data_IF_344319389594
#
_entry.id   IF_344319389594
#
_cell.length_a   1.000
_cell.length_b   1.000
_cell.length_c   1.000
_cell.angle_alpha   90.00
_cell.angle_beta   90.00
_cell.angle_gamma   90.00
#
_symmetry.space_group_name_H-M   'P 1'
#
loop_
_entity.id
_entity.type
_entity.pdbx_description
1 polymer ?
#
# COMPACT_ATOMS: atom_id res chain seq x y z
N UNK A 1 4.12 11.40 4.12
CA UNK A 1 3.20 10.58 3.35
C UNK A 1 4.19 10.20 2.11
N UNK A 2 4.00 8.68 1.79
CA UNK A 2 5.32 8.13 1.13
C UNK A 2 4.74 7.89 -0.75
N UNK A 3 5.67 6.86 -0.62
CA UNK A 3 5.43 6.29 -2.40
C UNK A 3 4.95 4.79 -2.16
N UNK A 4 3.62 4.07 -3.19
CA UNK A 4 3.38 2.85 -2.91
C UNK A 4 2.83 2.50 -4.35
N UNK A 5 2.78 1.44 -4.46
CA UNK A 5 2.51 0.27 -5.80
C UNK A 5 2.15 -0.96 -5.38
N UNK A 6 0.76 -1.24 -5.53
CA UNK A 6 0.08 -2.35 -5.97
C UNK A 6 0.53 -3.34 -7.44
N UNK A 7 0.28 -4.02 -7.46
CA UNK A 7 0.25 -4.43 -8.64
C UNK A 7 0.16 -6.43 -9.05
N UNK A 8 -0.53 -6.95 -9.66
CA UNK A 8 -1.23 -8.39 -9.89
C UNK A 8 -1.22 -8.29 -11.30
N UNK A 9 -0.36 -9.21 -12.16
CA UNK A 9 -0.35 -10.04 -13.78
C UNK A 9 0.92 -10.38 -13.74
N UNK A 10 1.52 -10.36 -15.59
CA UNK A 10 2.58 -10.78 -15.69
C UNK A 10 3.74 -9.88 -14.79
N UNK A 11 4.62 -10.51 -14.17
CA UNK A 11 5.68 -10.46 -13.58
C UNK A 11 6.55 -8.60 -14.23
N UNK A 12 7.14 -9.49 -15.70
CA UNK A 12 7.85 -8.76 -16.52
C UNK A 12 7.54 -7.64 -16.89
N UNK A 13 6.11 -7.67 -16.52
CA UNK A 13 5.38 -5.87 -17.20
C UNK A 13 5.08 -4.91 -16.08
N UNK A 14 6.14 -5.31 -14.96
CA UNK A 14 5.93 -4.82 -13.49
C UNK A 14 7.37 -3.82 -13.41
N UNK A 15 8.30 -4.84 -14.21
CA UNK A 15 9.88 -4.34 -13.89
C UNK A 15 9.87 -2.64 -14.65
N UNK A 16 9.23 -2.22 -15.50
CA UNK A 16 8.95 -0.47 -15.71
C UNK A 16 7.97 -0.46 -14.04
N UNK A 17 8.07 -0.44 -13.58
CA UNK A 17 6.89 -0.17 -12.55
C UNK A 17 7.67 -0.22 -11.30
N UNK A 18 8.75 -0.85 -11.05
CA UNK A 18 9.70 -0.70 -10.27
C UNK A 18 10.75 0.34 -10.47
N UNK A 19 11.30 0.05 -11.79
CA UNK A 19 12.03 1.80 -11.66
C UNK A 19 11.19 2.47 -11.88
N UNK A 20 9.59 3.43 -11.90
CA UNK A 20 9.17 4.26 -11.86
C UNK A 20 9.08 4.50 -10.50
N UNK A 21 8.63 3.68 -9.08
CA UNK A 21 9.05 3.97 -8.36
C UNK A 21 9.90 4.21 -7.17
N UNK A 22 10.96 3.73 -8.10
CA UNK A 22 12.60 4.13 -7.35
C UNK A 22 12.76 5.62 -7.62
N UNK A 23 12.44 5.70 -9.15
CA UNK A 23 12.39 7.62 -9.14
C UNK A 23 11.55 8.68 -8.80
N UNK A 24 10.54 7.76 -8.53
CA UNK A 24 9.27 8.70 -7.54
C UNK A 24 9.62 8.72 -6.16
N UNK A 25 10.53 7.82 -5.76
CA UNK A 25 11.04 7.91 -4.31
C UNK A 25 11.99 8.84 -3.92
N UNK A 26 12.85 9.04 -5.30
CA UNK A 26 14.40 9.88 -5.03
C UNK A 26 13.82 11.09 -5.59
N UNK A 27 13.44 11.63 -6.27
CA UNK A 27 12.30 12.88 -7.12
C UNK A 27 10.75 12.32 -7.23
N UNK A 28 10.50 13.55 -6.33
CA UNK A 28 8.98 13.88 -6.36
C UNK A 28 8.34 15.60 -6.73
N UNK A 29 8.06 15.41 -8.13
CA UNK A 29 7.46 17.50 -7.92
C UNK A 29 6.61 17.08 -7.12
N UNK A 30 5.48 16.52 -7.35
CA UNK A 30 4.58 17.00 -6.24
C UNK A 30 4.65 16.96 -4.62
N UNK A 31 5.44 16.01 -4.34
CA UNK A 31 6.41 17.32 -2.98
C UNK A 31 7.06 17.92 -2.77
N UNK A 32 7.53 18.31 -3.49
CA UNK A 32 8.64 19.64 -3.88
C UNK A 32 7.91 21.03 -4.38
N UNK A 33 6.71 20.59 -4.80
CA UNK A 33 5.72 21.83 -5.33
C UNK A 33 5.00 21.88 -4.04
N UNK A 34 4.86 21.48 -2.25
CA UNK A 34 4.31 21.76 -1.26
C UNK A 34 5.57 21.96 -0.40
N UNK A 35 6.61 22.44 -0.85
CA UNK A 35 8.00 23.10 0.21
C UNK A 35 8.43 22.40 0.98
N UNK A 36 8.59 20.70 0.59
CA UNK A 36 9.16 19.66 1.33
C UNK A 36 10.75 19.47 0.49
N UNK A 37 11.40 18.53 0.74
CA UNK A 37 12.15 17.59 0.57
C UNK A 37 12.00 16.66 -0.69
N UNK A 38 12.11 17.21 -2.40
CA UNK A 38 11.19 15.93 -2.91
C UNK A 38 11.96 14.63 -2.79
N UNK A 39 12.43 13.90 -2.07
CA UNK A 39 12.94 12.41 -1.47
C UNK A 39 11.93 11.75 -0.39
N UNK A 40 11.96 10.55 -0.57
CA UNK A 40 11.36 9.74 0.33
C UNK A 40 12.46 8.32 0.57
N UNK A 41 13.31 8.76 1.78
CA UNK A 41 14.10 8.68 2.21
C UNK A 41 14.18 7.79 3.75
N UNK A 42 13.26 7.33 4.31
CA UNK A 42 12.91 7.09 5.71
C UNK A 42 12.71 5.28 5.87
N UNK A 43 12.89 4.58 4.55
CA UNK A 43 13.20 3.46 4.64
C UNK A 43 12.19 3.02 3.30
N UNK A 44 11.93 1.35 3.11
CA UNK A 44 11.50 0.81 1.60
C UNK A 44 11.19 -0.46 2.29
N UNK A 45 10.36 -1.09 1.40
CA UNK A 45 10.20 -2.48 1.69
C UNK A 45 9.18 -3.20 0.44
N UNK A 46 8.95 -4.26 0.24
CA UNK A 46 8.23 -5.10 -0.87
C UNK A 46 7.66 -6.40 -0.01
N UNK A 47 6.69 -6.51 -0.80
CA UNK A 47 6.19 -7.99 -0.75
C UNK A 47 6.26 -8.62 -2.03
N UNK A 48 6.22 -9.95 -2.45
CA UNK A 48 6.27 -10.12 -3.93
C UNK A 48 5.92 -11.83 -3.68
N UNK A 49 5.20 -12.27 -4.34
CA UNK A 49 4.54 -13.30 -4.36
C UNK A 49 4.16 -13.95 -5.77
N UNK A 50 4.71 -14.84 -5.80
CA UNK A 50 5.24 -15.78 -7.28
C UNK A 50 6.04 -16.85 -7.25
N UNK A 51 5.60 -18.15 -8.18
CA UNK A 51 5.48 -19.42 -8.12
C UNK A 51 5.28 -20.20 -6.78
N UNK A 52 4.10 -19.82 -5.89
CA UNK A 52 3.58 -20.39 -4.73
C UNK A 52 4.61 -20.00 -3.83
N UNK A 53 5.56 -18.93 -3.96
CA UNK A 53 6.21 -18.24 -2.78
C UNK A 53 6.44 -16.85 -2.52
N UNK A 54 6.42 -16.57 -1.08
CA UNK A 54 6.19 -14.62 -0.93
C UNK A 54 7.86 -14.59 -0.23
N UNK A 55 7.95 -13.51 -0.66
CA UNK A 55 9.15 -12.93 -0.32
C UNK A 55 8.81 -11.52 0.28
N UNK A 56 9.07 -10.98 1.49
CA UNK A 56 8.39 -9.76 2.57
C UNK A 56 10.33 -9.21 2.62
N UNK A 57 10.68 -8.18 2.20
CA UNK A 57 11.86 -7.61 2.71
C UNK A 57 11.63 -6.08 2.93
N UNK A 58 12.29 -5.18 4.39
CA UNK A 58 12.46 -3.93 4.65
C UNK A 58 13.76 -3.50 4.77
N UNK A 59 14.07 -2.39 4.49
CA UNK A 59 14.92 -1.78 5.14
C UNK A 59 14.65 -0.04 5.60
N UNK A 60 15.52 0.26 6.46
CA UNK A 60 15.76 1.54 6.85
C UNK A 60 16.31 2.50 6.06
N UNK A 61 16.90 2.07 4.92
CA UNK A 61 17.62 3.06 3.46
C UNK A 61 16.45 2.96 2.86
N UNK A 62 16.86 4.48 2.13
CA UNK A 62 16.24 4.43 0.27
C UNK A 62 16.28 3.51 -0.13
N UNK A 63 15.04 3.28 -1.01
CA UNK A 63 14.75 2.64 -2.17
C UNK A 63 15.76 2.77 -3.17
N UNK A 64 16.34 4.00 -3.64
CA UNK A 64 17.34 4.68 -4.34
C UNK A 64 18.62 4.75 -4.77
N UNK A 65 19.25 3.98 -3.14
CA UNK A 65 20.47 3.70 -2.56
C UNK A 65 20.57 2.73 -2.61
N UNK A 66 19.97 1.16 -2.98
CA UNK A 66 19.82 -0.10 -2.60
C UNK A 66 19.61 -0.85 -3.86
N UNK A 67 20.43 -0.17 -5.11
CA UNK A 67 20.23 -0.58 -6.19
C UNK A 67 20.11 -2.46 -6.27
N UNK A 68 21.32 -3.05 -5.77
CA UNK A 68 21.46 -4.37 -5.38
C UNK A 68 20.18 -5.36 -5.30
N UNK A 69 19.51 -4.73 -3.82
CA UNK A 69 18.00 -5.09 -3.35
C UNK A 69 17.69 -5.13 -4.71
N UNK A 70 17.11 -3.65 -5.65
CA UNK A 70 15.89 -3.52 -6.36
C UNK A 70 16.36 -4.54 -7.80
N UNK A 71 17.66 -4.70 -8.15
CA UNK A 71 17.93 -5.14 -9.16
C UNK A 71 17.39 -7.24 -8.89
N UNK A 72 17.69 -7.54 -7.53
CA UNK A 72 17.26 -8.85 -6.98
C UNK A 72 15.59 -8.99 -6.88
N UNK A 73 14.74 -7.66 -6.53
CA UNK A 73 13.69 -8.14 -6.85
C UNK A 73 13.27 -8.13 -8.26
N UNK A 74 13.70 -7.09 -9.22
CA UNK A 74 13.36 -7.85 -10.95
C UNK A 74 13.82 -8.51 -11.68
N UNK A 75 14.80 -9.43 -10.67
CA UNK A 75 15.40 -10.58 -11.73
C UNK A 75 14.15 -11.24 -11.06
N UNK A 76 13.38 -11.34 -9.85
CA UNK A 76 12.18 -12.30 -9.61
C UNK A 76 11.21 -11.88 -9.87
N UNK A 77 10.62 -10.87 -11.32
CA UNK A 77 9.35 -10.91 -11.43
C UNK A 77 9.59 -11.53 -13.13
N UNK A 78 8.98 -12.45 -12.49
CA UNK A 78 8.43 -13.55 -14.05
C UNK A 78 6.91 -14.49 -13.45
N UNK A 79 6.33 -14.61 -14.72
CA UNK A 79 5.39 -15.06 -13.96
C UNK A 79 4.34 -14.46 -13.55
N UNK A 80 2.83 -14.93 -13.27
CA UNK A 80 2.22 -14.32 -12.67
C UNK A 80 2.37 -14.11 -11.40
N UNK A 81 2.29 -12.94 -10.83
CA UNK A 81 3.00 -11.89 -9.51
C UNK A 81 1.70 -11.03 -8.97
N UNK A 82 1.94 -11.19 -7.65
CA UNK A 82 1.41 -10.12 -7.00
C UNK A 82 2.85 -9.50 -6.23
N UNK A 83 2.75 -7.69 -6.93
CA UNK A 83 3.56 -7.08 -5.57
C UNK A 83 2.74 -5.58 -5.27
N UNK A 84 4.02 -5.40 -3.68
CA UNK A 84 3.34 -4.61 -3.32
C UNK A 84 4.41 -3.65 -2.74
N UNK A 85 4.84 -2.65 -2.99
CA UNK A 85 6.23 -1.90 -2.87
C UNK A 85 5.30 -0.35 -1.80
N UNK A 86 6.40 -0.14 -0.53
CA UNK A 86 5.94 1.19 -0.07
C UNK A 86 7.52 1.56 0.37
N UNK A 87 8.10 3.05 -0.25
CA UNK A 87 8.88 4.29 0.36
C UNK A 87 8.61 4.69 1.11
N UNK A 88 9.17 5.11 2.45
CA UNK A 88 8.56 5.80 3.52
C UNK A 88 9.36 7.28 3.44
N UNK A 89 8.00 8.20 3.65
CA UNK A 89 8.64 9.49 4.78
C UNK A 89 7.66 9.76 5.82
N UNK A 90 8.71 9.54 6.66
CA UNK A 90 7.69 9.15 8.23
C UNK A 90 7.47 10.85 8.42
N UNK A 91 6.51 11.32 8.62
CA UNK A 91 5.35 11.81 10.16
C UNK A 91 5.48 11.21 11.21
N UNK A 92 5.40 10.08 11.07
CA UNK A 92 4.53 9.37 13.05
C UNK A 92 6.20 7.76 13.20
N UNK A 93 6.21 7.73 14.54
CA UNK A 93 7.18 6.65 14.67
C UNK A 93 8.39 6.85 14.63
N UNK A 94 9.35 5.90 15.10
CA UNK A 94 10.55 6.30 14.91
C UNK A 94 11.17 5.57 13.81
N UNK A 95 11.87 6.50 13.47
CA UNK A 95 13.20 5.85 12.07
C UNK A 95 13.75 4.60 12.53
N UNK A 96 13.18 3.82 12.43
CA UNK A 96 13.17 2.14 12.79
C UNK A 96 12.70 1.00 11.70
N UNK A 97 13.41 0.35 11.74
CA UNK A 97 12.45 -1.35 11.07
C UNK A 97 11.26 -1.56 10.90
N UNK A 98 11.00 -0.89 12.47
CA UNK A 98 9.50 -1.40 12.91
C UNK A 98 8.25 -0.78 12.55
N UNK A 99 8.28 0.19 11.46
CA UNK A 99 7.56 1.13 10.82
C UNK A 99 8.38 1.13 9.41
N UNK A 100 8.81 0.54 8.63
CA UNK A 100 9.15 0.25 7.35
C UNK A 100 7.99 -0.52 7.18
N UNK A 101 7.60 -0.12 6.54
CA UNK A 101 6.22 -0.99 5.14
C UNK A 101 6.48 -1.33 4.05
N UNK A 102 5.99 -2.60 3.58
CA UNK A 102 4.58 -3.15 4.08
C UNK A 102 4.71 -3.78 5.21
N UNK A 103 3.71 -3.83 6.34
CA UNK A 103 3.87 -5.10 7.43
C UNK A 103 3.01 -6.26 7.42
N UNK A 104 3.35 -7.37 7.75
CA UNK A 104 3.00 -8.54 7.92
C UNK A 104 1.87 -8.99 8.94
N UNK A 105 1.05 -9.65 9.35
CA UNK A 105 0.41 -9.79 10.67
C UNK A 105 0.00 -11.16 9.63
N UNK A 106 -0.33 -11.85 10.90
CA UNK A 106 -1.26 -13.01 11.06
C UNK A 106 -2.31 -13.01 12.15
N UNK A 107 -3.26 -13.59 11.46
CA UNK A 107 -4.56 -13.32 12.74
C UNK A 107 -5.14 -14.56 13.13
N UNK A 108 -5.54 -14.37 14.32
CA UNK A 108 -5.90 -16.02 14.87
C UNK A 108 -7.46 -16.50 14.33
N UNK A 109 -7.96 -16.01 13.24
CA UNK A 109 -8.83 -16.80 12.50
C UNK A 109 -7.98 -17.47 11.42
N UNK A 110 -6.74 -17.31 11.27
CA UNK A 110 -6.17 -18.32 10.50
C UNK A 110 -5.98 -17.74 8.85
N UNK A 111 -5.70 -16.61 9.01
CA UNK A 111 -5.42 -15.91 7.16
C UNK A 111 -4.17 -14.91 8.02
N UNK A 112 -3.15 -15.16 6.84
CA UNK A 112 -2.39 -13.82 7.25
C UNK A 112 -2.91 -12.89 5.90
N UNK A 113 -1.53 -11.46 6.53
CA UNK A 113 -2.03 -10.25 5.75
C UNK A 113 -0.68 -9.71 6.22
N UNK A 114 -0.57 -9.05 4.18
CA UNK A 114 0.70 -7.51 4.42
C UNK A 114 -0.22 -6.47 4.30
N UNK A 115 0.28 -5.65 5.01
CA UNK A 115 -0.71 -4.02 4.56
C UNK A 115 0.77 -2.86 4.57
N UNK A 116 0.16 -1.80 3.29
CA UNK A 116 0.82 -0.79 3.91
C UNK A 116 0.11 0.34 3.76
N UNK A 117 0.19 1.50 4.04
CA UNK A 117 -0.65 3.36 4.14
C UNK A 117 0.18 4.10 3.53
N UNK A 118 -0.33 4.93 2.79
CA UNK A 118 -0.09 6.02 2.60
C UNK A 118 -0.99 7.25 3.19
N UNK A 119 -0.57 7.87 4.06
CA UNK A 119 -1.25 8.67 4.40
C UNK A 119 -1.03 9.66 6.07
N UNK A 120 -1.79 9.87 7.04
CA UNK A 120 -1.72 10.50 8.47
C UNK A 120 -3.40 9.99 9.35
N UNK A 121 -3.53 9.17 9.89
CA UNK A 121 -4.09 9.12 10.83
C UNK A 121 -4.19 9.51 12.34
N UNK A 122 -5.06 9.31 13.04
CA UNK A 122 -5.47 9.83 14.10
C UNK A 122 -5.03 8.51 15.23
N UNK A 123 -4.02 8.04 15.40
CA UNK A 123 -3.55 7.04 16.52
C UNK A 123 -4.42 6.87 17.46
N UNK A 124 -4.51 7.75 17.74
CA UNK A 124 -5.30 7.90 19.32
C UNK A 124 -6.64 6.93 19.11
N UNK A 125 -7.04 7.54 18.27
CA UNK A 125 -8.47 6.78 17.91
C UNK A 125 -8.59 5.60 17.59
N UNK A 126 -7.31 5.17 16.83
CA UNK A 126 -7.14 3.86 16.18
C UNK A 126 -7.24 2.98 17.62
N UNK A 127 -6.09 3.18 18.62
CA UNK A 127 -5.71 2.73 19.95
C UNK A 127 -7.21 2.68 20.36
N UNK A 128 -7.90 3.28 20.88
CA UNK A 128 -9.22 3.45 21.16
C UNK A 128 -10.31 2.53 20.56
N UNK A 129 -10.00 2.48 19.58
CA UNK A 129 -11.26 1.97 18.10
C UNK A 129 -10.97 0.03 18.50
N UNK A 130 -9.41 0.05 18.69
CA UNK A 130 -8.78 -1.30 18.93
C UNK A 130 -8.74 -1.86 20.30
N UNK A 131 -9.13 -1.04 21.57
CA UNK A 131 -9.15 -1.16 22.75
C UNK A 131 -7.73 -1.76 23.39
N UNK A 132 -6.44 -0.99 22.65
CA UNK A 132 -4.94 -1.15 22.87
C UNK A 132 -4.67 -0.18 23.97
N UNK A 133 -3.59 -0.55 24.54
CA UNK A 133 -3.01 0.20 25.56
C UNK A 133 -1.84 0.84 24.81
N UNK A 134 -1.91 2.25 25.69
CA UNK A 134 -1.52 3.46 24.98
C UNK A 134 -0.13 3.14 24.93
N UNK A 135 0.72 2.57 25.96
CA UNK A 135 2.03 2.12 26.07
C UNK A 135 2.95 1.39 25.00
N UNK A 136 1.87 0.52 24.74
CA UNK A 136 2.79 -0.60 23.68
C UNK A 136 2.70 -0.46 22.21
N UNK A 137 1.90 0.87 22.22
CA UNK A 137 2.27 1.34 20.59
C UNK A 137 3.02 3.01 20.56
N UNK A 138 3.51 3.16 21.57
CA UNK A 138 3.96 4.40 21.69
C UNK A 138 4.86 5.07 20.68
N UNK A 139 5.92 4.21 20.02
CA UNK A 139 6.96 4.11 19.26
C UNK A 139 6.57 3.42 17.71
N UNK A 140 5.34 2.97 17.60
CA UNK A 140 4.97 2.68 16.40
C UNK A 140 4.35 3.66 15.46
N UNK A 141 4.04 3.26 14.47
CA UNK A 141 3.37 4.45 13.32
C UNK A 141 1.87 4.72 13.81
N UNK A 142 1.03 5.23 13.20
CA UNK A 142 0.20 5.23 13.26
C UNK A 142 -0.68 4.33 12.19
N UNK A 143 -0.08 4.02 11.00
CA UNK A 143 0.21 2.68 9.83
C UNK A 143 0.52 1.61 10.34
N UNK A 144 1.13 1.29 11.44
CA UNK A 144 1.52 -0.23 12.48
C UNK A 144 0.26 -0.71 12.82
N UNK A 145 -0.07 0.72 13.98
CA UNK A 145 -1.28 0.83 14.66
C UNK A 145 -2.92 0.33 14.04
N UNK A 146 -3.14 0.94 12.86
CA UNK A 146 -3.88 0.23 11.68
C UNK A 146 -3.85 -1.18 11.41
N UNK A 147 -2.77 -1.66 11.20
CA UNK A 147 -2.55 -2.92 10.82
C UNK A 147 -2.91 -3.89 11.94
N UNK A 148 -2.67 -3.47 13.55
CA UNK A 148 -2.84 -4.04 14.26
C UNK A 148 -3.90 -3.97 15.04
N UNK A 149 -4.94 -2.93 14.32
CA UNK A 149 -6.88 -3.16 14.53
C UNK A 149 -6.89 -3.82 13.85
N UNK A 150 -6.55 -4.25 12.35
CA UNK A 150 -7.32 -5.27 11.44
C UNK A 150 -7.26 -6.31 12.11
N UNK A 151 -5.92 -7.19 12.49
CA UNK A 151 -5.59 -7.71 12.98
C UNK A 151 -6.55 -8.77 13.66
N UNK A 152 -6.98 -7.85 14.90
CA UNK A 152 -7.66 -7.90 16.39
C UNK A 152 -8.83 -8.28 15.71
N UNK A 153 -9.34 -7.33 15.06
CA UNK A 153 -10.53 -7.04 14.70
C UNK A 153 -11.55 -7.99 13.20
N UNK A 154 -10.67 -7.93 12.41
CA UNK A 154 -11.45 -8.64 11.05
C UNK A 154 -11.35 -10.05 11.72
N UNK A 155 -12.83 -10.25 11.13
CA UNK A 155 -13.19 -11.86 11.35
C UNK A 155 -12.73 -12.46 10.00
N UNK A 156 -12.60 -11.90 8.58
CA UNK A 156 -12.40 -12.76 7.42
C UNK A 156 -11.88 -10.80 6.61
N UNK A 157 -11.75 -11.82 5.97
CA UNK A 157 -11.13 -11.05 4.24
C UNK A 157 -12.27 -10.37 3.03
N UNK A 158 -13.43 -10.83 3.30
CA UNK A 158 -14.65 -11.06 2.45
C UNK A 158 -15.26 -8.91 2.45
N UNK A 159 -15.32 -9.02 1.07
CA UNK A 159 -15.66 -7.33 0.51
C UNK A 159 -16.70 -6.61 1.50
N UNK A 160 -17.60 -7.24 2.18
CA UNK A 160 -18.36 -6.58 3.48
C UNK A 160 -17.47 -5.94 4.41
N UNK A 161 -16.46 -7.30 5.18
CA UNK A 161 -15.78 -7.29 6.35
C UNK A 161 -15.25 -6.12 5.88
N UNK A 162 -14.44 -6.33 4.97
CA UNK A 162 -13.22 -5.61 4.86
C UNK A 162 -13.64 -3.68 4.68
N UNK A 163 -14.65 -3.69 3.68
CA UNK A 163 -15.58 -2.36 3.44
C UNK A 163 -15.74 -1.90 4.88
N UNK A 164 -16.51 -2.27 5.67
CA UNK A 164 -16.95 -2.06 6.83
C UNK A 164 -15.91 -1.71 7.74
N UNK A 165 -14.73 -2.27 7.52
CA UNK A 165 -13.49 -1.73 8.98
C UNK A 165 -12.74 -1.06 8.28
N UNK A 166 -12.71 -0.33 6.80
CA UNK A 166 -11.77 0.33 5.92
C UNK A 166 -12.48 1.88 6.16
N UNK A 167 -14.15 1.69 6.21
CA UNK A 167 -14.91 2.78 6.05
C UNK A 167 -15.03 3.38 7.73
N UNK A 168 -14.56 2.35 8.64
CA UNK A 168 -14.13 2.88 9.76
C UNK A 168 -13.12 3.72 10.17
N UNK A 169 -12.22 3.30 9.36
CA UNK A 169 -10.85 4.22 9.60
C UNK A 169 -11.03 5.37 8.57
N UNK A 170 -11.85 5.73 8.04
CA UNK A 170 -11.89 6.84 7.65
C UNK A 170 -12.37 8.14 8.89
N UNK A 171 -13.11 7.61 9.50
CA UNK A 171 -13.14 8.80 10.68
C UNK A 171 -12.13 8.94 11.44
N UNK A 172 -10.88 8.04 11.24
CA UNK A 172 -9.65 8.50 12.33
C UNK A 172 -8.59 9.08 11.09
N UNK A 173 -8.75 8.95 9.55
CA UNK A 173 -8.12 9.65 8.61
C UNK A 173 -7.81 11.79 9.07
N UNK A 174 -7.14 11.55 8.79
CA UNK A 174 -6.24 13.11 8.94
C UNK A 174 -6.06 13.40 7.22
N UNK A 175 -5.47 12.57 6.57
CA UNK A 175 -5.36 13.25 5.40
C UNK A 175 -5.74 11.99 4.61
N UNK A 176 -4.78 11.42 4.06
CA UNK A 176 -5.57 10.21 3.17
C UNK A 176 -5.56 8.20 4.19
N UNK A 177 -6.61 7.75 3.44
CA UNK A 177 -6.36 6.25 3.64
C UNK A 177 -6.15 5.82 2.59
N UNK A 178 -4.90 5.62 1.72
CA UNK A 178 -4.61 5.40 0.72
C UNK A 178 -3.75 3.60 0.93
N UNK A 179 -4.26 2.62 0.47
CA UNK A 179 -3.84 1.59 1.01
C UNK A 179 -3.58 0.02 0.21
N UNK A 180 -3.11 -0.74 0.57
CA UNK A 180 -3.01 -1.68 -0.29
C UNK A 180 -2.56 -3.38 0.85
N UNK A 181 -3.28 -4.06 0.66
CA UNK A 181 -3.47 -5.30 1.33
C UNK A 181 -3.29 -6.33 0.75
N UNK A 182 -2.80 -7.30 0.86
CA UNK A 182 -2.73 -8.74 0.38
C UNK A 182 -2.88 -9.95 1.58
N UNK A 183 -4.20 -10.56 1.29
CA UNK A 183 -4.61 -11.57 2.22
C UNK A 183 -3.94 -12.93 1.33
N UNK A 184 -3.96 -13.75 2.55
CA UNK A 184 -3.30 -15.24 2.19
C UNK A 184 -4.26 -15.91 3.21
N UNK A 185 -4.76 -17.03 2.27
CA UNK A 185 -6.05 -17.83 3.45
C UNK A 185 -5.23 -19.20 3.44
N UNK A 186 -5.53 -19.79 4.55
CA UNK A 186 -5.05 -21.46 4.99
C UNK A 186 -4.44 -22.51 3.61
N UNK A 187 -5.60 -22.57 2.51
CA UNK A 187 -5.65 -22.78 1.85
C UNK A 187 -4.95 -22.81 0.34
N UNK A 188 -4.19 -20.98 0.40
CA UNK A 188 -3.70 -20.30 -0.51
C UNK A 188 -4.21 -19.38 -1.78
N UNK A 189 -5.73 -19.59 -0.96
CA UNK A 189 -6.57 -18.75 -1.46
C UNK A 189 -6.19 -17.17 -1.20
N UNK A 190 -6.12 -16.09 -2.52
CA UNK A 190 -5.74 -14.52 -1.95
C UNK A 190 -6.19 -13.71 -2.70
N UNK A 191 -6.37 -12.54 -1.86
CA UNK A 191 -7.32 -11.69 -1.75
C UNK A 191 -6.76 -10.22 -2.09
N UNK A 192 -6.43 -9.20 -3.11
CA UNK A 192 -6.49 -7.70 -2.33
C UNK A 192 -6.71 -6.83 -2.25
N UNK A 193 -6.78 -5.96 -1.22
CA UNK A 193 -7.87 -4.82 -1.03
C UNK A 193 -7.22 -3.42 -0.76
N UNK A 194 -7.31 -2.91 -2.28
CA UNK A 194 -6.49 -1.53 -2.65
C UNK A 194 -7.79 -0.47 -1.75
N UNK A 195 -7.47 0.82 -1.31
CA UNK A 195 -8.26 1.72 -0.86
C UNK A 195 -7.47 3.21 -1.66
N UNK A 196 -8.33 4.18 -1.99
CA UNK A 196 -7.92 5.62 -2.50
C UNK A 196 -8.81 6.29 -1.91
N UNK A 197 -8.44 7.06 -0.66
CA UNK A 197 -9.57 7.79 0.32
C UNK A 197 -8.61 9.01 0.91
N UNK A 198 -9.10 10.25 0.45
CA UNK A 198 -8.28 11.03 1.27
C UNK A 198 -9.87 11.88 2.02
N UNK A 199 -9.45 12.88 3.05
CA UNK A 199 -10.43 14.18 3.37
C UNK A 199 -10.94 14.87 2.23
N UNK A 200 -12.40 15.32 2.01
CA UNK A 200 -12.56 16.04 1.43
C UNK A 200 -11.96 17.54 0.99
N UNK A 201 -11.77 18.43 2.47
CA UNK A 201 -11.20 19.22 2.82
C UNK A 201 -9.84 19.35 2.34
N UNK A 202 -8.76 18.24 2.58
CA UNK A 202 -7.11 17.98 2.04
C UNK A 202 -6.97 18.34 0.56
N UNK A 203 -7.97 17.68 -0.40
CA UNK A 203 -7.71 17.39 -1.75
C UNK A 203 -8.51 18.97 -2.46
N UNK A 204 -9.09 19.72 -1.83
CA UNK A 204 -9.53 21.18 -1.99
C UNK A 204 -8.19 21.78 -2.61
N UNK A 205 -6.94 21.29 -2.00
CA UNK A 205 -6.02 22.05 -2.23
C UNK A 205 -5.37 21.42 -3.95
N UNK A 206 -5.10 21.58 -5.19
CA UNK A 206 -4.66 20.93 -5.95
C UNK A 206 -3.36 20.54 -5.79
N UNK A 207 -2.26 20.75 -5.31
CA UNK A 207 -0.93 20.18 -4.33
C UNK A 207 -1.13 19.37 -3.93
N UNK A 208 -2.17 19.43 -2.91
CA UNK A 208 -2.47 18.35 -1.91
C UNK A 208 -3.15 16.99 -3.02
N UNK A 209 -4.03 17.31 -4.22
CA UNK A 209 -4.32 16.43 -4.53
C UNK A 209 -3.69 15.60 -5.82
N UNK A 210 -2.95 16.71 -6.27
CA UNK A 210 -1.35 15.64 -6.73
C UNK A 210 -0.60 14.56 -6.22
N UNK A 211 -0.55 15.47 -5.04
CA UNK A 211 0.48 14.61 -3.82
C UNK A 211 0.11 13.12 -3.70
N UNK A 212 -1.65 13.46 -3.61
CA UNK A 212 -1.92 11.87 -2.40
C UNK A 212 -3.15 11.41 -3.90
N UNK A 213 -3.18 11.24 -4.86
CA UNK A 213 -4.23 11.09 -5.63
C UNK A 213 -3.79 9.42 -6.00
N UNK A 214 -4.20 8.80 -5.84
CA UNK A 214 -4.08 7.06 -6.61
C UNK A 214 -4.51 7.36 -7.93
N UNK A 215 -3.82 6.35 -9.05
CA UNK A 215 -3.25 6.05 -9.86
C UNK A 215 -3.37 4.27 -10.30
N UNK A 216 -4.49 3.99 -11.40
CA UNK A 216 -4.25 2.64 -11.82
C UNK A 216 -4.48 2.72 -13.44
N UNK A 217 -4.23 1.52 -13.53
CA UNK A 217 -4.13 0.81 -15.03
C UNK A 217 -5.03 -0.75 -15.04
N UNK A 218 -6.11 -1.07 -15.18
CA UNK A 218 -6.48 -2.40 -15.51
C UNK A 218 -6.29 -2.67 -17.05
N UNK A 219 -6.12 -4.05 -17.38
CA UNK A 219 -5.86 -4.55 -18.50
C UNK A 219 -6.95 -6.11 -17.97
N UNK A 220 -7.35 -6.75 -18.91
CA UNK A 220 -7.61 -7.83 -18.61
C UNK A 220 -6.75 -8.76 -17.20
N UNK A 221 -5.31 -8.86 -18.16
CA UNK A 221 -4.38 -9.57 -17.39
C UNK A 221 -2.64 -8.83 -16.35
N UNK A 222 -3.31 -7.82 -16.46
CA UNK A 222 -2.56 -6.56 -15.56
C UNK A 222 -3.64 -5.68 -14.83
N UNK A 223 -3.48 -5.62 -13.60
CA UNK A 223 -4.11 -4.19 -12.50
C UNK A 223 -2.70 -3.86 -11.88
N UNK A 224 -2.65 -2.12 -11.80
CA UNK A 224 -1.91 -1.77 -10.93
C UNK A 224 -2.32 -0.41 -10.34
N UNK A 225 -2.40 -0.27 -9.14
CA UNK A 225 -2.59 1.06 -8.53
C UNK A 225 -1.36 1.52 -7.90
N UNK A 226 -0.72 2.78 -7.86
CA UNK A 226 0.17 3.56 -7.83
C UNK A 226 0.04 5.17 -7.19
N UNK A 227 1.17 5.54 -6.54
CA UNK A 227 1.04 6.96 -5.83
C UNK A 227 1.22 8.07 -7.72
N UNK A 228 0.08 8.83 -7.48
CA UNK A 228 0.39 9.55 -9.26
C UNK A 228 1.90 10.24 -9.38
N UNK A 229 2.49 9.81 -8.56
CA UNK A 229 4.02 10.64 -9.21
C UNK A 229 4.73 9.42 -10.45
N UNK A 230 3.93 7.88 -9.79
CA UNK A 230 4.59 7.32 -11.20
C UNK A 230 4.19 7.77 -12.67
N UNK A 231 3.16 8.60 -12.49
CA UNK A 231 2.69 8.80 -14.51
C UNK A 231 3.87 9.66 -14.32
N UNK A 232 4.55 10.39 -13.85
CA UNK A 232 6.07 11.60 -14.73
C UNK A 232 7.01 10.70 -14.75
N UNK A 233 7.13 9.35 -14.33
CA UNK A 233 8.59 8.33 -14.89
C UNK A 233 8.24 7.09 -15.77
N UNK A 234 6.73 6.62 -15.70
CA UNK A 234 6.56 5.89 -16.69
C UNK A 234 5.03 6.01 -17.26
N UNK A 235 5.00 6.22 -18.68
CA UNK A 235 3.91 6.97 -19.61
C UNK A 235 2.62 4.80 -19.88
N UNK A 236 2.25 5.31 -19.08
CA UNK A 236 0.92 4.08 -19.34
C UNK A 236 -0.55 5.27 -19.65
N UNK A 237 -1.54 4.48 -19.77
CA UNK A 237 -2.88 4.55 -19.89
C UNK A 237 -3.46 4.96 -18.53
N UNK A 238 -2.72 5.52 -17.46
CA UNK A 238 -2.58 6.09 -15.94
C UNK A 238 -4.41 6.83 -15.80
N UNK A 239 -5.36 6.22 -15.23
CA UNK A 239 -6.22 6.65 -14.52
C UNK A 239 -6.65 7.28 -13.35
N UNK A 240 -6.72 7.97 -13.29
CA UNK A 240 -7.07 9.02 -11.45
C UNK A 240 -8.39 8.09 -11.24
N UNK A 241 -7.61 7.74 -9.94
CA UNK A 241 -8.35 6.62 -8.91
C UNK A 241 -9.70 7.54 -8.27
N UNK A 242 -11.02 7.56 -8.31
CA UNK A 242 -12.26 8.72 -8.11
C UNK A 242 -11.83 8.08 -6.37
N UNK A 243 -11.98 9.42 -5.63
CA UNK A 243 -11.60 9.46 -3.76
C UNK A 243 -12.91 8.85 -3.71
N UNK A 244 -12.76 7.90 -2.25
CA UNK A 244 -13.68 6.87 -1.57
C UNK A 244 -13.53 5.29 -2.58
N UNK A 245 -13.06 5.15 -3.60
CA UNK A 245 -12.84 4.53 -4.28
C UNK A 245 -12.02 2.99 -3.14
N UNK A 246 -12.39 1.92 -3.61
CA UNK A 246 -11.62 0.48 -2.61
C UNK A 246 -11.83 -0.27 -4.37
N UNK A 247 -10.61 -1.23 -4.45
CA UNK A 247 -10.81 -2.45 -5.12
C UNK A 247 -10.38 -3.27 -4.26
N UNK A 248 -11.27 -4.53 -4.67
CA UNK A 248 -11.16 -5.83 -4.11
C UNK A 248 -11.03 -6.67 -5.22
N UNK A 249 -9.80 -7.61 -4.59
CA UNK A 249 -9.13 -8.43 -6.49
C UNK A 249 -8.95 -9.80 -5.85
N UNK A 250 -10.15 -10.61 -6.36
CA UNK A 250 -9.86 -12.54 -6.08
C UNK A 250 -8.91 -12.89 -6.64
N UNK A 251 -7.77 -13.13 -6.14
CA UNK A 251 -6.83 -13.74 -7.20
C UNK A 251 -6.21 -14.99 -7.24
N UNK A 252 -6.47 -15.61 -7.84
CA UNK A 252 -6.28 -17.09 -8.27
C UNK A 252 -4.83 -17.74 -8.56
N UNK A 253 -3.60 -17.47 -7.58
CA UNK A 253 -2.66 -18.00 -8.37
C UNK A 253 -1.91 -19.21 -9.07
N UNK A 254 -3.03 -20.32 -9.05
CA UNK A 254 -2.45 -21.40 -9.74
C UNK A 254 -3.46 -20.62 -11.07
N UNK A 255 -4.20 -20.60 -10.89
CA UNK A 255 -5.00 -20.35 -12.43
C UNK A 255 -4.36 -19.41 -13.33
N UNK A 256 -3.42 -18.41 -12.64
CA UNK A 256 -2.48 -17.23 -13.30
C UNK A 256 -3.82 -16.22 -13.61
N UNK A 257 -5.00 -16.35 -12.68
CA UNK A 257 -5.76 -15.22 -13.14
C UNK A 257 -6.33 -14.19 -11.96
N UNK A 258 -7.10 -13.20 -12.19
CA UNK A 258 -7.86 -12.61 -11.16
C UNK A 258 -8.67 -11.59 -11.28
N UNK A 259 -9.52 -11.41 -10.61
CA UNK A 259 -10.87 -10.65 -11.05
C UNK A 259 -11.13 -8.85 -9.86
N UNK A 260 -11.52 -8.21 -10.76
CA UNK A 260 -11.49 -7.15 -9.41
C UNK A 260 -12.94 -6.56 -9.35
N UNK A 261 -13.23 -6.04 -8.57
CA UNK A 261 -14.54 -5.16 -8.40
C UNK A 261 -14.37 -4.38 -7.90
N UNK A 262 -14.96 -3.13 -8.09
CA UNK A 262 -14.76 -2.10 -7.97
C UNK A 262 -15.88 -1.37 -7.05
N UNK A 263 -15.69 -1.21 -5.25
CA UNK A 263 -16.43 -1.03 -4.53
C UNK A 263 -16.22 0.33 -3.74
N UNK A 264 -17.25 0.85 -3.52
CA UNK A 264 -17.56 2.42 -2.57
C UNK A 264 -17.34 2.13 -0.96
N UNK A 265 -16.37 3.15 -0.91
CA UNK A 265 -16.48 3.23 1.09
C UNK A 265 -17.35 4.30 1.20
N UNK A 266 -18.36 3.99 2.73
CA UNK A 266 -19.43 4.34 2.90
C UNK A 266 -18.86 5.16 4.42
#
# INVERSE_FOLDING_TARGET
>A
MCRVLFAVGNGEEMIPLVDAFVRASERDPYKEARGKKPYHGDGWGYVLVTGGSARHYRSVRPVFVENRAVEVLKSSLEGFTVLMMHSRAASQGDKSLINVQPFAFTTRRGFSFWLYHNGDLKKDKIIEMAEFEERDLENVSDSYTMGAYMCRRLASYEPEELLTHYSRMMGATNTSLNTGTLFLGPKGEMAGFVTAYSRPEHIMNPKNWDYVRQITVQRKDFFAVASSTLELYLNLEWKPVVNGTAFYLNIDPEGEEFEVETLTMG
#
